data_IF_325680266838
#
_entry.id   IF_325680266838
#
_cell.length_a   1.000
_cell.length_b   1.000
_cell.length_c   1.000
_cell.angle_alpha   90.00
_cell.angle_beta   90.00
_cell.angle_gamma   90.00
#
_symmetry.space_group_name_H-M   'P 1'
#
loop_
_entity.id
_entity.type
_entity.pdbx_description
1 polymer ?
#
# COMPACT_ATOMS: atom_id res chain seq x y z
N UNK A 1 9.14 -3.03 4.94
CA UNK A 1 9.81 -2.82 3.87
C UNK A 1 9.15 -3.08 2.29
N UNK A 2 7.67 -3.14 2.27
CA UNK A 2 6.96 -3.02 1.16
C UNK A 2 5.68 -2.40 1.09
N UNK A 3 6.05 -0.81 1.11
CA UNK A 3 5.41 0.05 0.54
C UNK A 3 4.97 0.20 -0.89
N UNK A 4 4.75 -0.95 -1.09
CA UNK A 4 3.89 -1.24 -2.64
C UNK A 4 2.32 -0.90 -2.74
N UNK A 5 2.01 0.80 -2.95
CA UNK A 5 0.65 1.09 -2.82
C UNK A 5 0.22 1.18 -4.02
N UNK A 6 -1.06 1.64 -4.09
CA UNK A 6 -1.87 1.51 -5.75
C UNK A 6 -0.55 2.48 -7.01
N UNK A 7 -0.13 3.12 -6.11
CA UNK A 7 1.10 4.64 -7.08
C UNK A 7 1.97 4.03 -7.30
N UNK A 8 2.58 2.75 -7.07
CA UNK A 8 4.09 1.95 -7.17
C UNK A 8 3.19 1.14 -8.81
N UNK A 9 2.04 0.79 -8.57
CA UNK A 9 1.61 -0.32 -9.56
C UNK A 9 1.29 0.69 -10.70
N UNK A 10 0.75 1.60 -10.65
CA UNK A 10 0.52 2.70 -11.86
C UNK A 10 1.76 3.69 -12.20
N UNK A 11 2.51 3.63 -11.88
CA UNK A 11 3.86 4.10 -12.21
C UNK A 11 4.64 3.02 -13.53
N UNK A 12 4.91 1.22 -12.30
CA UNK A 12 4.80 0.20 -13.22
C UNK A 12 4.04 0.15 -14.35
N UNK A 13 2.84 0.52 -14.43
CA UNK A 13 2.01 0.25 -15.53
C UNK A 13 1.95 0.86 -16.34
N UNK A 14 2.35 2.69 -16.60
CA UNK A 14 3.43 3.02 -17.09
C UNK A 14 4.30 2.87 -17.96
N UNK A 15 5.62 2.27 -17.50
CA UNK A 15 6.75 1.95 -17.69
C UNK A 15 6.29 0.73 -18.65
N UNK A 16 5.19 0.06 -18.52
CA UNK A 16 5.09 -1.42 -18.98
C UNK A 16 4.64 -1.02 -20.25
N UNK A 17 3.78 0.34 -20.42
CA UNK A 17 2.99 0.83 -21.55
C UNK A 17 4.05 1.35 -22.26
N UNK A 18 4.77 1.67 -22.30
CA UNK A 18 6.34 2.70 -22.66
C UNK A 18 6.84 1.08 -23.65
N UNK A 19 7.40 0.55 -22.37
CA UNK A 19 8.09 -0.36 -23.10
C UNK A 19 7.39 -1.75 -24.44
N UNK A 20 5.79 -2.03 -23.68
CA UNK A 20 5.89 -3.07 -24.28
C UNK A 20 4.84 -2.92 -25.48
N UNK A 21 4.61 -1.67 -25.45
CA UNK A 21 3.22 -0.65 -26.21
C UNK A 21 2.13 -0.68 -25.79
N UNK A 22 1.28 -0.32 -25.68
CA UNK A 22 -0.49 -0.38 -25.21
C UNK A 22 -1.45 -1.04 -25.75
N UNK A 23 -0.84 -1.43 -27.47
CA UNK A 23 -1.43 -2.16 -27.95
C UNK A 23 -1.75 -4.06 -27.85
N UNK A 24 0.16 -4.38 -27.15
CA UNK A 24 0.48 -5.42 -26.69
C UNK A 24 0.58 -5.92 -25.52
N UNK A 25 -0.06 -4.78 -24.29
CA UNK A 25 0.36 -5.16 -23.38
C UNK A 25 -0.82 -5.82 -22.35
N UNK A 26 -2.54 -5.40 -23.42
CA UNK A 26 -3.54 -6.00 -23.16
C UNK A 26 -3.35 -7.77 -23.42
N UNK A 27 -2.61 -7.74 -24.53
CA UNK A 27 -2.99 -9.35 -25.27
C UNK A 27 -2.18 -9.70 -24.21
N UNK A 28 -0.69 -9.66 -23.78
CA UNK A 28 -0.48 -10.23 -22.55
C UNK A 28 -0.34 -10.47 -20.96
N UNK A 29 -1.15 -9.46 -21.19
CA UNK A 29 -2.12 -9.44 -19.34
C UNK A 29 -3.10 -10.87 -20.05
N UNK A 30 -4.00 -10.46 -21.03
CA UNK A 30 -4.68 -11.54 -21.21
C UNK A 30 -4.13 -13.39 -20.99
N UNK A 31 -2.99 -13.41 -22.01
CA UNK A 31 -2.44 -14.75 -21.72
C UNK A 31 -2.03 -15.02 -20.19
N UNK A 32 -1.13 -14.26 -19.80
CA UNK A 32 -0.86 -14.02 -18.02
C UNK A 32 -2.22 -14.34 -17.63
N UNK A 33 -3.21 -13.80 -17.19
CA UNK A 33 -4.60 -14.41 -16.46
C UNK A 33 -5.54 -15.82 -17.16
N UNK A 34 -5.12 -15.61 -18.10
CA UNK A 34 -5.48 -17.18 -18.55
C UNK A 34 -4.05 -18.80 -18.21
N UNK A 35 -3.41 -18.17 -17.87
CA UNK A 35 -2.07 -19.39 -17.33
C UNK A 35 -3.01 -18.98 -15.46
N UNK A 36 -2.68 -18.38 -15.38
CA UNK A 36 -2.78 -17.83 -13.79
C UNK A 36 -4.00 -18.75 -13.19
N UNK A 37 -5.24 -18.07 -13.96
CA UNK A 37 -6.67 -18.94 -13.95
C UNK A 37 -6.44 -20.39 -14.18
N UNK A 38 -5.87 -20.76 -14.79
CA UNK A 38 -5.59 -22.21 -15.20
C UNK A 38 -4.67 -22.95 -13.54
N UNK A 39 -3.85 -22.34 -13.29
CA UNK A 39 -2.55 -22.61 -12.17
C UNK A 39 -4.22 -22.14 -10.70
N UNK A 40 -5.17 -21.61 -10.43
CA UNK A 40 -6.15 -21.15 -9.72
C UNK A 40 -7.15 -22.56 -9.62
N UNK A 41 -7.52 -22.93 -11.10
CA UNK A 41 -8.48 -24.13 -11.00
C UNK A 41 -7.91 -25.02 -10.86
N UNK A 42 -6.79 -25.41 -10.89
CA UNK A 42 -5.67 -26.51 -10.47
C UNK A 42 -5.22 -26.74 -8.91
N UNK A 43 -5.43 -25.61 -8.35
CA UNK A 43 -4.86 -25.26 -7.11
C UNK A 43 -6.43 -25.83 -5.98
N UNK A 44 -7.17 -25.15 -6.94
CA UNK A 44 -8.86 -25.74 -6.41
C UNK A 44 -9.03 -27.19 -6.23
N UNK A 45 -8.65 -27.80 -7.28
CA UNK A 45 -8.93 -29.34 -7.78
C UNK A 45 -8.53 -30.02 -6.53
N UNK A 46 -7.13 -29.48 -6.49
CA UNK A 46 -5.97 -30.10 -5.31
C UNK A 46 -6.94 -29.87 -4.23
N UNK A 47 -6.83 -28.76 -4.07
CA UNK A 47 -7.88 -28.73 -2.82
C UNK A 47 -8.94 -29.30 -2.35
N UNK A 48 -10.20 -29.41 -3.78
CA UNK A 48 -10.96 -30.19 -3.30
C UNK A 48 -11.01 -31.54 -3.34
N UNK A 49 -10.09 -32.44 -3.87
CA UNK A 49 -9.59 -33.55 -4.18
C UNK A 49 -9.22 -34.10 -2.20
N UNK A 50 -8.41 -32.81 -2.00
CA UNK A 50 -8.01 -33.17 -0.92
C UNK A 50 -8.70 -33.42 0.49
N UNK A 51 -9.66 -32.37 0.51
CA UNK A 51 -10.62 -32.45 1.29
C UNK A 51 -11.67 -33.39 1.21
N UNK A 52 -11.90 -34.09 0.23
CA UNK A 52 -12.74 -34.93 -0.10
C UNK A 52 -12.35 -36.61 1.04
N UNK A 53 -10.36 -36.35 0.77
CA UNK A 53 -9.61 -37.64 1.18
C UNK A 53 -9.12 -37.54 2.62
N UNK A 54 -9.03 -36.40 3.23
CA UNK A 54 -7.82 -35.96 4.47
C UNK A 54 -8.70 -35.11 4.65
N UNK A 55 -9.42 -35.05 6.35
CA UNK A 55 -9.87 -33.96 6.74
C UNK A 55 -9.30 -32.56 6.63
N UNK A 56 -9.94 -31.73 6.18
CA UNK A 56 -9.54 -30.11 5.50
C UNK A 56 -9.57 -29.36 6.95
N UNK A 57 -10.25 -29.43 8.02
CA UNK A 57 -9.98 -29.64 9.65
C UNK A 57 -8.63 -29.69 10.20
N UNK A 58 -7.92 -30.50 9.70
CA UNK A 58 -6.35 -30.48 10.51
C UNK A 58 -5.66 -29.97 9.94
N UNK A 59 -5.80 -29.20 8.65
CA UNK A 59 -4.61 -28.44 7.80
C UNK A 59 -5.22 -26.93 7.62
N UNK A 60 -6.34 -26.46 8.04
CA UNK A 60 -6.77 -25.27 8.22
C UNK A 60 -6.24 -24.97 9.79
N UNK A 61 -6.68 -26.42 10.48
CA UNK A 61 -5.81 -25.23 11.69
C UNK A 61 -4.30 -24.78 11.70
N UNK A 62 -3.56 -25.66 10.74
CA UNK A 62 -2.08 -25.02 11.03
C UNK A 62 -2.03 -24.32 9.68
N UNK A 63 -2.92 -23.77 8.64
CA UNK A 63 -3.39 -22.86 7.62
C UNK A 63 -3.96 -21.68 8.47
N UNK A 64 -4.10 -21.45 9.32
CA UNK A 64 -4.89 -20.07 10.05
C UNK A 64 -3.49 -20.07 10.95
N UNK A 65 -2.81 -18.75 10.50
CA UNK A 65 -2.46 -17.17 10.88
C UNK A 65 -3.75 -17.20 11.84
N UNK A 66 -3.26 -18.13 12.74
CA UNK A 66 -4.14 -17.20 14.10
C UNK A 66 -3.10 -16.85 15.07
N UNK A 67 -1.86 -17.43 14.75
CA UNK A 67 -1.05 -16.73 15.71
C UNK A 67 -0.48 -15.23 14.86
N UNK A 68 0.12 -14.94 13.44
CA UNK A 68 0.83 -14.22 12.91
C UNK A 68 -0.21 -13.23 12.94
N UNK A 69 -1.74 -13.18 12.38
CA UNK A 69 -2.89 -12.10 12.96
C UNK A 69 -2.41 -11.74 14.12
N UNK A 70 -2.73 -12.17 15.23
CA UNK A 70 -2.54 -11.41 16.33
C UNK A 70 -1.71 -10.93 16.50
N UNK A 71 -0.36 -11.23 16.60
CA UNK A 71 0.93 -10.62 16.40
C UNK A 71 1.25 -9.31 15.55
N UNK A 72 0.48 -9.11 14.14
CA UNK A 72 0.48 -8.37 13.36
C UNK A 72 -0.39 -7.37 14.07
N UNK A 73 -1.67 -7.65 14.41
CA UNK A 73 -2.71 -6.61 15.14
C UNK A 73 -1.95 -5.71 16.16
N UNK A 74 -1.42 -6.64 16.89
CA UNK A 74 -1.13 -6.00 18.27
C UNK A 74 0.41 -4.78 17.88
N UNK A 75 1.43 -5.29 16.91
CA UNK A 75 2.03 -4.52 16.32
C UNK A 75 2.05 -3.22 15.66
N UNK A 76 0.48 -3.44 14.67
CA UNK A 76 -0.21 -2.32 14.07
C UNK A 76 -0.94 -1.16 14.99
N UNK A 77 -2.09 -2.12 16.49
CA UNK A 77 -2.34 -0.67 17.39
C UNK A 77 -0.94 -0.22 18.21
N UNK A 78 0.12 -0.84 18.02
CA UNK A 78 1.47 -0.39 19.18
C UNK A 78 1.84 1.00 18.56
N UNK A 79 2.07 0.86 17.38
CA UNK A 79 2.60 1.79 15.83
C UNK A 79 1.37 2.94 16.03
N UNK A 80 -0.02 2.73 15.77
CA UNK A 80 -0.87 3.60 15.94
C UNK A 80 -0.76 4.68 17.27
N UNK A 81 -0.85 4.08 18.34
CA UNK A 81 -0.89 4.45 19.54
C UNK A 81 0.47 5.83 19.25
N UNK A 82 1.77 4.94 19.14
CA UNK A 82 2.73 5.84 18.80
C UNK A 82 2.94 6.89 17.96
N UNK A 83 2.09 6.75 16.66
CA UNK A 83 1.84 7.57 15.75
C UNK A 83 0.95 9.16 16.18
N UNK A 84 -0.24 8.75 17.02
CA UNK A 84 -1.11 9.24 17.42
C UNK A 84 -0.42 10.13 18.67
N UNK A 85 -0.01 9.66 19.33
CA UNK A 85 1.20 10.79 20.52
C UNK A 85 2.22 11.88 19.62
N UNK A 86 2.61 10.83 18.46
CA UNK A 86 3.95 11.84 17.18
C UNK A 86 2.61 13.02 17.04
N UNK A 87 1.92 12.52 16.57
CA UNK A 87 0.58 13.40 15.93
C UNK A 87 0.19 14.75 16.72
N UNK A 88 0.03 14.32 18.02
CA UNK A 88 -0.33 15.46 19.05
C UNK A 88 0.69 16.01 19.67
N UNK A 89 2.22 15.85 19.58
CA UNK A 89 3.12 16.62 19.82
C UNK A 89 3.38 17.42 18.33
N UNK A 90 3.34 16.98 17.22
CA UNK A 90 3.55 17.80 16.12
C UNK A 90 2.53 18.70 16.04
N UNK A 91 0.78 18.71 16.51
CA UNK A 91 -0.06 19.73 16.68
C UNK A 91 0.05 20.81 17.26
N UNK A 92 1.12 20.15 18.45
CA UNK A 92 1.48 21.17 19.63
C UNK A 92 2.47 22.02 19.30
N UNK A 93 3.18 21.71 18.28
CA UNK A 93 4.06 22.75 17.49
C UNK A 93 3.32 22.93 16.27
N UNK A 94 2.36 23.43 15.74
CA UNK A 94 1.91 23.93 14.90
C UNK A 94 1.17 25.18 15.32
N UNK A 95 1.10 25.48 16.09
CA UNK A 95 0.67 27.00 16.35
C UNK A 95 1.81 27.95 16.09
N UNK A 96 2.41 29.21 14.82
CA UNK A 96 2.86 29.73 15.62
C UNK A 96 1.96 31.04 15.49
N UNK A 97 1.28 31.53 17.01
CA UNK A 97 0.96 32.94 17.28
C UNK A 97 2.05 33.58 16.45
N UNK A 98 1.70 34.99 15.93
CA UNK A 98 2.11 35.85 15.26
C UNK A 98 3.48 36.81 15.59
N UNK A 99 4.42 36.27 15.68
CA UNK A 99 5.68 37.43 16.72
C UNK A 99 6.76 37.68 15.71
N UNK A 100 6.83 38.08 14.76
CA UNK A 100 8.34 39.13 14.64
C UNK A 100 9.65 38.39 14.34
N UNK A 101 10.69 38.93 12.81
CA UNK A 101 10.85 40.07 12.78
C UNK A 101 11.43 39.95 11.04
N UNK A 102 11.92 41.30 10.11
CA UNK A 102 12.69 41.53 9.65
C UNK A 102 13.48 40.31 8.89
N UNK A 103 13.42 40.69 7.13
CA UNK A 103 13.85 41.21 6.46
C UNK A 103 12.92 40.94 4.76
N UNK A 104 12.60 42.12 4.36
CA UNK A 104 12.64 41.91 2.66
C UNK A 104 12.52 43.31 2.19
N UNK A 105 13.60 43.86 2.54
CA UNK A 105 13.87 45.13 1.77
C UNK A 105 13.96 45.49 0.28
N UNK A 106 13.28 46.23 -0.17
CA UNK A 106 13.77 46.77 -1.55
C UNK A 106 12.63 46.82 -2.40
N UNK A 107 12.40 48.15 -2.80
CA UNK A 107 11.61 48.80 -3.87
C UNK A 107 10.17 48.36 -4.18
N UNK A 108 9.34 49.00 -4.61
CA UNK A 108 9.05 50.57 -4.99
C UNK A 108 7.87 50.70 -5.17
N UNK A 109 7.61 51.90 -4.80
CA UNK A 109 6.76 53.09 -5.69
C UNK A 109 6.15 53.92 -4.92
N UNK A 110 6.63 55.00 -3.99
CA UNK A 110 6.59 56.44 -5.04
C UNK A 110 5.76 57.08 -5.78
N UNK A 111 4.96 57.46 -5.01
CA UNK A 111 3.79 59.04 -4.94
C UNK A 111 3.54 59.64 -3.61
N UNK A 112 3.73 60.65 -3.09
CA UNK A 112 3.98 61.95 -3.35
C UNK A 112 2.44 62.93 -4.09
N UNK A 113 1.78 62.85 -3.08
CA UNK A 113 1.21 64.29 -2.61
C UNK A 113 0.57 64.19 -1.84
#
# INVERSE_FOLDING_TARGET
>A
MFDFGFWEFAIIGIIALIVVGPDKMPALARKAGLYAGKFNKFVRKIKTDINQELKADELKEQLSIKDEKSTLSQALDDVKDSVDKYKQEITEVAEPTPQTKEDLKVNEVAEKK
#
